data_IF_613481924762
#
_entry.id   IF_613481924762
#
_cell.length_a   1.000
_cell.length_b   1.000
_cell.length_c   1.000
_cell.angle_alpha   90.00
_cell.angle_beta   90.00
_cell.angle_gamma   90.00
#
_symmetry.space_group_name_H-M   'P 1'
#
loop_
_entity.id
_entity.type
_entity.pdbx_description
1 polymer ?
#
# COMPACT_ATOMS: atom_id res chain seq x y z
N UNK A 1 -14.59 -56.88 43.87
CA UNK A 1 -13.99 -55.52 43.51
C UNK A 1 -14.32 -55.28 42.26
N UNK A 2 -15.14 -55.04 41.82
CA UNK A 2 -15.62 -54.60 40.15
C UNK A 2 -14.68 -53.83 39.74
N UNK A 3 -13.78 -54.32 38.54
CA UNK A 3 -13.20 -53.16 37.43
C UNK A 3 -14.14 -52.36 36.64
N UNK A 4 -14.50 -51.41 36.82
CA UNK A 4 -15.35 -50.56 36.05
C UNK A 4 -15.02 -50.14 35.01
N UNK A 5 -14.36 -50.80 33.81
CA UNK A 5 -13.77 -50.49 32.42
C UNK A 5 -15.17 -49.69 31.78
N UNK A 6 -14.62 -48.22 32.06
CA UNK A 6 -15.19 -47.39 31.21
C UNK A 6 -15.17 -47.89 29.34
N UNK A 7 -16.41 -48.43 28.96
CA UNK A 7 -16.18 -48.44 27.62
C UNK A 7 -16.61 -47.28 26.96
N UNK A 8 -15.47 -46.76 26.47
CA UNK A 8 -15.38 -45.07 25.47
C UNK A 8 -15.85 -45.72 24.03
N UNK A 9 -17.38 -45.31 24.06
CA UNK A 9 -18.00 -45.47 23.17
C UNK A 9 -17.44 -44.80 21.75
N UNK A 10 -17.02 -46.08 20.84
CA UNK A 10 -16.66 -45.42 19.61
C UNK A 10 -17.42 -44.03 18.93
N UNK A 11 -17.28 -42.77 18.58
CA UNK A 11 -17.94 -42.09 18.00
C UNK A 11 -18.81 -42.51 16.54
N UNK A 12 -20.10 -42.11 16.82
CA UNK A 12 -20.91 -42.36 15.76
C UNK A 12 -20.35 -41.80 13.71
N UNK A 13 -20.00 -42.19 13.11
CA UNK A 13 -19.84 -41.51 11.60
C UNK A 13 -20.41 -39.91 11.61
N UNK A 14 -21.53 -39.68 11.95
CA UNK A 14 -21.91 -38.18 11.68
C UNK A 14 -20.93 -37.11 12.66
N UNK A 15 -21.08 -37.77 14.07
CA UNK A 15 -19.86 -37.19 15.08
C UNK A 15 -18.62 -36.85 14.08
N UNK A 16 -17.99 -37.68 13.68
CA UNK A 16 -16.53 -37.57 13.25
C UNK A 16 -16.75 -36.56 12.25
N UNK A 17 -17.50 -36.73 11.11
CA UNK A 17 -17.71 -35.84 9.85
C UNK A 17 -17.90 -34.55 10.35
N UNK A 18 -19.07 -34.23 11.65
CA UNK A 18 -19.28 -32.89 12.11
C UNK A 18 -18.06 -32.13 12.65
N UNK A 19 -16.83 -32.80 13.89
CA UNK A 19 -15.94 -32.54 14.01
C UNK A 19 -14.97 -32.49 12.93
N UNK A 20 -14.93 -32.80 12.24
CA UNK A 20 -13.96 -32.93 10.80
C UNK A 20 -14.44 -31.26 10.07
N UNK A 21 -15.59 -31.30 10.05
CA UNK A 21 -16.21 -29.98 9.09
C UNK A 21 -15.94 -28.59 9.92
N UNK A 22 -15.90 -28.36 11.68
CA UNK A 22 -15.32 -27.57 12.72
C UNK A 22 -13.65 -27.26 12.35
N UNK A 23 -13.33 -28.67 12.28
CA UNK A 23 -11.88 -28.05 12.47
C UNK A 23 -11.23 -27.65 11.00
N UNK A 24 -12.35 -28.01 9.82
CA UNK A 24 -11.72 -27.45 8.31
C UNK A 24 -11.93 -25.97 8.71
N UNK A 25 -13.17 -25.56 9.19
CA UNK A 25 -13.94 -24.18 9.31
C UNK A 25 -13.28 -23.31 10.53
N UNK A 26 -12.85 -23.65 11.25
CA UNK A 26 -11.90 -23.32 11.97
C UNK A 26 -10.62 -22.84 11.81
N UNK A 27 -9.98 -24.00 10.70
CA UNK A 27 -8.96 -23.59 9.97
C UNK A 27 -8.81 -22.64 9.15
N UNK A 28 -9.48 -22.57 7.84
CA UNK A 28 -10.12 -21.64 7.44
C UNK A 28 -10.43 -20.12 8.10
N UNK A 29 -10.86 -19.75 8.82
CA UNK A 29 -11.37 -18.56 9.63
C UNK A 29 -9.41 -18.42 10.09
N UNK A 30 -9.27 -18.82 10.85
CA UNK A 30 -7.33 -18.41 11.13
C UNK A 30 -6.34 -18.53 10.27
N UNK A 31 -6.75 -18.70 8.85
CA UNK A 31 -5.80 -18.35 7.97
C UNK A 31 -6.24 -17.41 7.18
N UNK A 32 -6.71 -15.91 7.65
CA UNK A 32 -6.84 -15.10 7.24
C UNK A 32 -5.43 -14.14 6.80
N UNK A 33 -4.68 -13.97 5.78
CA UNK A 33 -3.46 -13.50 5.19
C UNK A 33 -3.97 -12.25 4.84
N UNK A 34 -3.16 -11.18 5.71
CA UNK A 34 -3.47 -9.44 5.09
C UNK A 34 -2.44 -9.37 4.27
N UNK A 35 -2.58 -8.09 2.87
CA UNK A 35 -1.38 -7.87 2.10
C UNK A 35 -1.22 -6.51 2.46
N UNK A 36 -0.57 -6.40 3.13
CA UNK A 36 0.44 -4.89 3.24
C UNK A 36 0.95 -4.32 2.15
N UNK A 37 0.29 -3.19 1.77
CA UNK A 37 0.63 -2.50 0.67
C UNK A 37 1.32 -0.95 0.76
N UNK A 38 2.48 -0.77 1.05
CA UNK A 38 3.10 0.32 1.77
C UNK A 38 3.97 1.27 0.56
N UNK A 39 3.98 2.50 0.57
CA UNK A 39 4.76 3.05 -0.46
C UNK A 39 5.61 4.29 0.27
N UNK A 40 6.98 4.43 -0.05
CA UNK A 40 7.60 5.49 1.09
C UNK A 40 8.34 6.50 -0.26
N UNK A 41 7.73 7.45 0.07
CA UNK A 41 8.21 8.86 -0.70
C UNK A 41 9.25 9.50 -0.02
N UNK A 42 10.46 9.56 -0.81
CA UNK A 42 12.14 10.29 -0.19
C UNK A 42 11.75 11.66 -1.70
N UNK A 43 12.72 12.78 -1.00
CA UNK A 43 12.79 13.83 -1.31
C UNK A 43 14.20 14.22 -1.65
N UNK A 44 14.85 14.59 -2.46
CA UNK A 44 16.23 15.23 -2.04
C UNK A 44 16.29 16.84 -3.03
N UNK A 45 16.02 17.77 -1.75
CA UNK A 45 16.45 17.77 -0.53
C UNK A 45 15.79 17.28 0.57
N UNK A 46 15.15 16.72 1.60
CA UNK A 46 14.01 16.24 2.38
C UNK A 46 13.41 17.44 3.12
N UNK A 47 11.67 17.23 3.40
CA UNK A 47 11.30 18.44 4.02
C UNK A 47 10.42 19.00 2.78
N UNK A 48 10.19 18.19 2.06
CA UNK A 48 9.36 18.82 0.81
C UNK A 48 7.72 18.30 1.44
N UNK A 49 6.91 18.92 1.23
CA UNK A 49 5.30 18.27 1.42
C UNK A 49 4.96 17.62 0.15
N UNK A 50 4.25 16.61 0.25
CA UNK A 50 3.91 15.54 -0.15
C UNK A 50 2.04 15.59 -0.31
N UNK A 51 1.93 15.43 -1.88
CA UNK A 51 0.57 15.27 -2.64
C UNK A 51 0.83 14.15 -3.08
N UNK A 52 -0.40 13.11 -2.70
CA UNK A 52 -0.75 11.82 -3.75
C UNK A 52 -2.11 11.74 -4.47
N UNK A 53 -2.03 11.87 -5.36
CA UNK A 53 -3.78 12.17 -6.30
C UNK A 53 -4.43 13.24 -5.23
N UNK A 54 -3.80 14.65 -5.96
CA UNK A 54 -4.19 15.63 -4.85
C UNK A 54 -4.51 15.95 -3.43
N UNK A 55 -4.50 14.48 -2.88
CA UNK A 55 -4.56 14.51 -0.94
C UNK A 55 -2.60 14.93 -0.12
N UNK A 56 -3.01 15.86 0.53
CA UNK A 56 -1.97 16.06 1.04
C UNK A 56 -1.60 15.08 2.46
N UNK A 57 -0.46 14.48 1.79
CA UNK A 57 0.03 13.05 3.26
C UNK A 57 1.08 13.30 4.27
N UNK A 58 2.03 14.43 3.82
CA UNK A 58 2.76 14.90 5.11
C UNK A 58 4.04 15.55 4.16
N UNK A 59 5.08 15.59 4.97
CA UNK A 59 6.79 15.64 4.72
C UNK A 59 7.59 14.76 4.23
N UNK A 60 8.25 14.78 3.23
CA UNK A 60 9.19 13.63 2.87
C UNK A 60 10.43 13.64 3.98
N UNK A 61 10.74 12.32 4.39
CA UNK A 61 10.09 11.12 4.31
C UNK A 61 9.04 10.84 4.90
N UNK A 62 7.90 10.48 3.81
CA UNK A 62 6.67 9.76 4.49
C UNK A 62 6.36 8.73 3.64
N UNK A 63 5.71 7.46 4.77
CA UNK A 63 4.85 6.55 3.91
C UNK A 63 3.81 6.52 4.09
N UNK A 64 2.81 6.11 2.90
CA UNK A 64 1.54 6.01 3.36
C UNK A 64 1.10 4.49 2.39
N UNK A 65 0.01 4.06 3.04
CA UNK A 65 -0.58 2.99 2.08
C UNK A 65 -1.53 3.18 1.24
N UNK A 66 -1.37 2.40 0.51
CA UNK A 66 -2.28 2.35 -1.30
C UNK A 66 -2.94 0.72 -1.19
N UNK A 67 -3.95 1.33 -1.56
CA UNK A 67 -4.95 -0.31 -2.03
C UNK A 67 -4.57 -0.68 -3.66
N UNK A 68 -5.36 0.04 -4.27
CA UNK A 68 -4.93 0.18 -5.39
C UNK A 68 -3.49 0.33 -6.34
N UNK A 69 -3.44 -0.56 -7.38
CA UNK A 69 -2.14 -0.71 -8.23
C UNK A 69 -2.53 0.56 -9.31
N UNK A 70 -1.63 0.77 -10.24
CA UNK A 70 -2.13 2.00 -10.73
C UNK A 70 -0.54 2.94 -11.24
N UNK A 71 -0.96 4.00 -11.67
CA UNK A 71 -0.23 5.58 -11.95
C UNK A 71 -0.76 6.26 -10.63
N UNK A 72 -0.13 6.75 -9.97
CA UNK A 72 -0.27 7.42 -8.95
C UNK A 72 0.43 9.06 -9.55
N UNK A 73 -0.44 10.07 -8.95
CA UNK A 73 0.38 11.19 -8.91
C UNK A 73 0.89 11.79 -8.19
N UNK A 74 2.18 12.21 -8.35
CA UNK A 74 2.96 12.55 -6.64
C UNK A 74 3.49 13.87 -7.29
N UNK A 75 3.11 14.90 -6.34
CA UNK A 75 3.29 16.36 -6.25
C UNK A 75 4.20 16.52 -5.08
N UNK A 76 5.33 17.36 -5.46
CA UNK A 76 6.34 17.92 -4.05
C UNK A 76 5.81 19.51 -4.17
N UNK A 77 6.32 19.90 -3.23
CA UNK A 77 6.15 21.44 -3.15
C UNK A 77 7.37 21.90 -1.73
N UNK A 78 8.08 22.43 -2.09
CA UNK A 78 9.02 22.72 -1.18
C UNK A 78 9.55 24.41 -1.35
N UNK A 79 9.63 25.20 -0.42
CA UNK A 79 9.90 26.49 -0.57
C UNK A 79 11.53 26.60 -1.27
N UNK A 80 12.11 27.90 -1.87
CA UNK A 80 12.67 27.68 -2.71
C UNK A 80 12.96 26.82 -3.51
N UNK A 81 12.22 25.53 -4.33
CA UNK A 81 12.51 24.65 -5.43
C UNK A 81 11.12 24.86 -6.55
N UNK A 82 11.26 24.26 -7.23
CA UNK A 82 10.63 24.11 -8.09
C UNK A 82 9.21 22.81 -7.96
N UNK A 83 8.13 23.33 -7.89
CA UNK A 83 7.32 22.11 -7.47
C UNK A 83 6.98 21.10 -8.59
N UNK A 84 7.76 19.93 -8.12
CA UNK A 84 7.67 18.51 -8.71
C UNK A 84 6.50 17.55 -8.98
N UNK A 85 5.91 17.45 -10.37
CA UNK A 85 4.57 16.27 -10.37
C UNK A 85 5.17 15.60 -11.18
N UNK A 86 4.95 14.37 -10.45
CA UNK A 86 5.88 12.62 -11.43
C UNK A 86 4.62 12.22 -11.46
N UNK A 87 4.39 11.13 -12.38
CA UNK A 87 3.65 10.11 -12.17
C UNK A 87 3.92 8.78 -11.98
N UNK A 88 4.13 8.17 -11.01
CA UNK A 88 4.53 7.00 -10.79
C UNK A 88 3.94 5.94 -10.80
N UNK A 89 4.04 4.99 -11.75
CA UNK A 89 3.59 3.56 -12.17
C UNK A 89 3.55 2.79 -11.17
N UNK A 90 2.92 1.97 -10.68
CA UNK A 90 3.07 0.90 -9.12
C UNK A 90 2.51 -0.02 -10.23
N UNK A 91 2.86 -0.87 -10.83
CA UNK A 91 3.15 -2.07 -11.55
C UNK A 91 1.71 -3.53 -10.72
N UNK A 92 1.05 -3.62 -11.34
CA UNK A 92 0.81 -5.05 -10.15
C UNK A 92 1.86 -6.04 -10.21
N UNK A 93 2.04 -6.37 -9.27
CA UNK A 93 2.55 -7.75 -9.18
C UNK A 93 2.34 -9.31 -9.40
N UNK A 94 3.03 -9.87 -9.91
CA UNK A 94 2.43 -11.45 -10.68
C UNK A 94 1.54 -11.83 -9.34
N UNK A 95 1.59 -12.31 -8.53
CA UNK A 95 0.51 -12.87 -7.31
C UNK A 95 -0.61 -11.76 -6.96
N UNK A 96 -0.90 -10.81 -7.72
CA UNK A 96 -2.13 -10.02 -7.33
C UNK A 96 -2.61 -10.44 -8.78
N UNK A 97 -2.68 -11.20 -9.95
CA UNK A 97 -3.32 -11.74 -10.85
C UNK A 97 -4.35 -12.68 -10.34
N UNK A 98 -5.00 -12.64 -11.51
CA UNK A 98 -6.58 -13.49 -11.22
C UNK A 98 -5.76 -14.59 -11.99
N UNK A 99 -5.85 -16.13 -11.26
CA UNK A 99 -7.16 -16.76 -10.28
C UNK A 99 -5.59 -16.64 -8.61
N UNK A 100 -4.10 -15.59 -8.94
CA UNK A 100 -3.70 -15.98 -7.84
C UNK A 100 -3.83 -14.96 -6.73
N UNK A 101 -4.38 -13.73 -6.75
CA UNK A 101 -4.79 -13.05 -5.63
C UNK A 101 -5.40 -13.41 -4.75
N UNK A 102 -6.57 -14.37 -5.18
CA UNK A 102 -7.55 -14.77 -3.97
C UNK A 102 -6.88 -15.77 -3.92
N UNK A 103 -5.57 -16.55 -3.77
CA UNK A 103 -5.05 -17.56 -2.89
C UNK A 103 -3.97 -16.45 -2.11
N UNK A 104 -3.11 -15.63 -2.49
CA UNK A 104 -2.83 -14.74 -1.56
C UNK A 104 -3.47 -13.91 -0.27
N UNK A 105 -4.60 -13.81 -1.12
CA UNK A 105 -5.28 -12.68 -0.46
C UNK A 105 -5.96 -13.33 1.02
N UNK A 106 -6.22 -14.97 0.67
CA UNK A 106 -7.34 -15.83 1.37
C UNK A 106 -6.79 -16.55 2.06
N UNK A 107 -5.75 -17.45 1.45
CA UNK A 107 -5.21 -18.55 1.59
C UNK A 107 -3.81 -19.25 2.12
N UNK A 108 -2.99 -17.68 1.96
CA UNK A 108 -1.56 -17.66 1.91
C UNK A 108 -1.46 -17.01 3.63
N UNK A 109 -0.61 -17.88 4.45
CA UNK A 109 -0.68 -17.96 5.82
C UNK A 109 0.43 -16.76 6.04
N UNK A 110 0.56 -16.05 5.76
CA UNK A 110 1.64 -15.16 5.80
C UNK A 110 1.56 -13.64 5.39
N UNK A 111 1.30 -12.65 6.01
CA UNK A 111 1.73 -11.63 5.55
C UNK A 111 2.68 -11.01 4.48
N UNK A 112 2.01 -10.51 3.15
CA UNK A 112 3.01 -10.35 2.58
C UNK A 112 2.97 -8.68 2.31
N UNK A 113 3.90 -8.04 2.12
CA UNK A 113 4.26 -6.32 2.33
C UNK A 113 5.23 -6.39 1.14
N UNK A 114 4.52 -5.64 0.57
CA UNK A 114 4.53 -5.33 -0.71
C UNK A 114 4.90 -2.95 -0.45
N UNK A 115 6.63 -3.19 -0.09
CA UNK A 115 7.14 -1.82 -0.10
C UNK A 115 7.71 -1.48 -1.03
N UNK A 116 7.16 -0.01 -1.95
CA UNK A 116 7.61 0.97 -2.58
C UNK A 116 7.90 2.17 -2.00
N UNK A 117 9.75 2.47 -2.60
CA UNK A 117 10.35 3.29 -2.36
C UNK A 117 10.20 4.20 -3.89
N UNK A 118 9.87 5.35 -3.66
CA UNK A 118 10.43 6.73 -4.53
C UNK A 118 11.13 7.10 -3.96
N UNK A 119 12.13 7.33 -4.64
CA UNK A 119 13.20 9.04 -4.60
C UNK A 119 12.90 9.66 -5.69
N UNK A 120 13.03 10.94 -5.25
CA UNK A 120 12.31 12.12 -6.19
C UNK A 120 14.02 12.89 -5.79
N UNK A 121 14.08 13.63 -6.65
CA UNK A 121 15.07 14.53 -7.13
C UNK A 121 14.23 16.13 -7.05
N UNK A 122 14.05 17.54 -6.59
CA UNK A 122 14.01 18.58 -6.90
C UNK A 122 14.80 19.57 -7.48
N UNK A 123 14.43 20.57 -8.25
CA UNK A 123 15.87 21.44 -8.55
C UNK A 123 14.85 22.42 -7.90
N UNK A 124 16.19 23.16 -7.80
CA UNK A 124 16.16 24.82 -7.01
C UNK A 124 15.16 25.80 -7.95
N UNK A 125 14.24 26.60 -7.66
CA UNK A 125 13.63 27.33 -7.56
C UNK A 125 14.59 28.49 -8.45
N UNK A 126 14.49 28.69 -10.10
CA UNK A 126 15.16 29.85 -10.84
C UNK A 126 14.42 31.53 -10.54
N UNK A 127 15.04 31.47 -9.40
CA UNK A 127 14.17 33.32 -9.80
C UNK A 127 14.83 33.92 -10.74
N UNK A 128 13.70 34.20 -11.77
CA UNK A 128 13.15 35.56 -12.44
C UNK A 128 13.80 36.83 -11.82
N UNK A 129 14.54 37.35 -12.90
CA UNK A 129 14.74 38.85 -12.32
C UNK A 129 13.12 39.63 -12.03
N UNK A 130 13.33 40.92 -11.92
CA UNK A 130 11.82 41.16 -10.93
C UNK A 130 11.78 42.14 -12.47
N UNK A 131 12.73 42.57 -13.62
CA UNK A 131 12.76 43.26 -14.44
C UNK A 131 11.69 42.41 -15.76
N UNK A 132 12.16 41.24 -15.85
CA UNK A 132 11.35 40.34 -17.04
C UNK A 132 10.50 39.92 -16.83
N UNK A 133 9.86 39.58 -15.40
CA UNK A 133 8.20 39.80 -15.00
C UNK A 133 7.53 40.97 -15.29
N UNK A 134 8.28 42.48 -14.42
CA UNK A 134 7.18 43.17 -14.77
C UNK A 134 7.19 43.99 -16.61
N UNK A 135 8.13 43.13 -16.94
CA UNK A 135 8.00 43.36 -18.85
C UNK A 135 7.07 42.30 -19.45
N UNK A 136 6.82 41.16 -18.69
CA UNK A 136 5.76 39.94 -19.78
C UNK A 136 4.62 40.89 -18.97
N UNK A 137 4.41 41.11 -17.39
CA UNK A 137 2.90 41.82 -17.13
C UNK A 137 2.57 43.03 -18.01
N UNK A 138 3.61 43.40 -18.09
CA UNK A 138 3.18 45.33 -19.17
C UNK A 138 2.94 44.81 -21.24
N UNK A 139 3.22 43.37 -21.01
CA UNK A 139 2.61 42.88 -22.36
C UNK A 139 1.69 42.20 -22.73
N UNK A 140 1.57 41.20 -21.33
CA UNK A 140 0.57 41.01 -21.10
C UNK A 140 -0.85 42.22 -21.13
N UNK A 141 -0.66 42.97 -21.00
CA UNK A 141 -1.85 44.13 -20.41
C UNK A 141 -2.05 44.84 -21.66
N UNK A 142 -1.35 44.92 -23.09
CA UNK A 142 -1.97 45.52 -24.75
C UNK A 142 -2.23 44.29 -25.16
#
# INVERSE_FOLDING_TARGET
MPSDRLRRRAPTPWQTAAALFVLISLGVVAGSGCVQRRMTIRSNPPGALVYVDDYQIGTTPVSTDFVYYGTRKIRLVKDGYETLTVRQPLPVPWYEVFPLDFVTENLWPWEIRDERVVDLAMAPAESQPAELVVARAQTARL
#
